data_IF_290241701776
#
_entry.id   IF_290241701776
#
_cell.length_a   1.000
_cell.length_b   1.000
_cell.length_c   1.000
_cell.angle_alpha   90.00
_cell.angle_beta   90.00
_cell.angle_gamma   90.00
#
_symmetry.space_group_name_H-M   'P 1'
#
loop_
_entity.id
_entity.type
_entity.pdbx_description
1 polymer ?
#
# COMPACT_ATOMS: atom_id res chain seq x y z
N UNK A 1 -0.48 -3.55 -4.21
CA UNK A 1 -1.47 -4.78 -4.31
C UNK A 1 -1.00 -6.16 -4.83
N UNK A 2 0.24 -5.46 -6.11
CA UNK A 2 0.58 -6.61 -6.64
C UNK A 2 1.72 -7.56 -5.43
N UNK A 3 2.56 -6.91 -4.77
CA UNK A 3 3.07 -7.60 -3.92
C UNK A 3 2.34 -8.44 -2.98
N UNK A 4 1.22 -8.37 -2.18
CA UNK A 4 0.62 -9.52 -1.70
C UNK A 4 -0.41 -10.29 -2.53
N UNK A 5 -0.64 -10.19 -3.68
CA UNK A 5 -1.32 -11.10 -4.70
C UNK A 5 -0.45 -12.05 -4.97
N UNK A 6 1.29 -11.93 -5.38
CA UNK A 6 2.06 -12.82 -5.54
C UNK A 6 2.36 -13.75 -5.42
N UNK A 7 2.51 -13.83 -3.52
CA UNK A 7 2.97 -15.18 -2.72
C UNK A 7 1.69 -15.82 -2.56
N UNK A 8 0.49 -15.50 -3.07
CA UNK A 8 -0.66 -16.57 -2.94
C UNK A 8 -0.56 -17.74 -3.98
N UNK A 9 -0.34 -17.10 -5.07
CA UNK A 9 0.36 -18.10 -6.17
C UNK A 9 1.37 -18.68 -6.69
N UNK A 10 2.79 -18.72 -5.97
CA UNK A 10 3.56 -19.11 -5.78
C UNK A 10 3.55 -20.94 -5.67
N UNK A 11 2.17 -21.51 -4.95
CA UNK A 11 2.18 -22.40 -4.83
C UNK A 11 1.33 -23.61 -5.35
N UNK A 12 1.24 -23.84 -6.50
CA UNK A 12 0.28 -24.46 -7.73
C UNK A 12 1.53 -25.81 -7.85
N UNK A 13 1.42 -26.91 -7.30
CA UNK A 13 2.10 -28.49 -7.28
C UNK A 13 2.25 -28.53 -8.00
N UNK A 14 1.71 -28.48 -9.59
CA UNK A 14 1.49 -29.62 -10.53
C UNK A 14 2.36 -28.90 -11.47
N UNK A 15 3.89 -27.96 -11.78
CA UNK A 15 4.41 -27.44 -12.58
C UNK A 15 5.80 -28.04 -12.67
N UNK A 16 6.66 -28.75 -13.07
CA UNK A 16 7.65 -29.20 -13.17
C UNK A 16 8.78 -27.91 -13.25
N UNK A 17 8.24 -26.82 -13.74
CA UNK A 17 9.35 -26.03 -14.47
C UNK A 17 9.66 -25.12 -12.73
N UNK A 18 11.22 -24.62 -13.29
CA UNK A 18 11.92 -24.18 -12.15
C UNK A 18 10.88 -22.90 -11.61
N UNK A 19 10.70 -22.33 -10.41
CA UNK A 19 10.17 -21.45 -9.86
C UNK A 19 10.33 -19.97 -10.27
N UNK A 20 11.59 -19.60 -11.28
CA UNK A 20 12.35 -18.70 -11.82
C UNK A 20 11.48 -18.42 -13.11
N UNK A 21 10.85 -19.63 -13.64
CA UNK A 21 10.53 -19.64 -15.01
C UNK A 21 9.06 -18.92 -14.91
N UNK A 22 8.23 -19.22 -14.03
CA UNK A 22 6.86 -18.96 -13.82
C UNK A 22 6.61 -17.27 -13.92
N UNK A 23 6.11 -16.97 -14.86
CA UNK A 23 5.32 -15.45 -14.55
C UNK A 23 4.17 -15.37 -13.22
N UNK A 24 4.00 -14.34 -12.62
CA UNK A 24 2.87 -14.30 -12.06
C UNK A 24 1.93 -13.40 -12.77
N UNK A 25 0.62 -14.71 -12.69
CA UNK A 25 -0.81 -14.52 -12.92
C UNK A 25 -0.69 -13.01 -13.38
N UNK A 26 -0.59 -11.87 -11.81
CA UNK A 26 -0.85 -10.60 -12.07
C UNK A 26 0.29 -10.09 -12.09
N UNK A 27 0.34 -9.18 -13.50
CA UNK A 27 1.54 -8.40 -13.75
C UNK A 27 2.07 -7.41 -13.29
N UNK A 28 3.06 -6.98 -12.06
CA UNK A 28 3.28 -5.90 -11.46
C UNK A 28 2.90 -4.81 -11.66
N UNK A 29 3.53 -4.57 -13.17
CA UNK A 29 2.84 -3.38 -13.63
C UNK A 29 1.37 -3.25 -13.72
N UNK A 30 0.69 -3.97 -13.78
CA UNK A 30 -1.01 -3.22 -13.88
C UNK A 30 -1.22 -3.05 -12.58
N UNK A 31 -0.92 -3.70 -11.26
CA UNK A 31 -1.24 -3.30 -10.05
C UNK A 31 -0.31 -1.58 -10.12
N UNK A 32 0.98 -0.94 -10.54
CA UNK A 32 1.18 0.07 -10.33
C UNK A 32 0.61 0.97 -11.62
N UNK A 33 -0.05 0.84 -12.42
CA UNK A 33 -1.04 1.62 -13.17
C UNK A 33 -2.00 1.77 -12.32
N UNK A 34 -2.64 1.00 -11.48
CA UNK A 34 -3.69 1.13 -10.83
C UNK A 34 -3.35 2.44 -9.61
N UNK A 35 -2.15 2.13 -9.26
CA UNK A 35 -1.55 2.84 -7.94
C UNK A 35 -1.23 4.24 -8.75
N UNK A 36 -0.60 4.43 -9.36
CA UNK A 36 -0.75 5.22 -10.08
C UNK A 36 -1.86 6.21 -10.73
N UNK A 37 -2.55 5.68 -11.02
CA UNK A 37 -3.95 6.38 -11.43
C UNK A 37 -4.81 6.92 -9.85
N UNK A 38 -4.83 5.80 -8.94
CA UNK A 38 -4.84 6.79 -7.74
C UNK A 38 -4.14 7.80 -7.02
N UNK A 39 -2.67 8.07 -7.18
CA UNK A 39 -2.01 8.75 -6.81
C UNK A 39 -2.52 10.30 -8.18
N UNK A 40 -2.49 9.91 -8.77
CA UNK A 40 -3.15 11.05 -10.01
C UNK A 40 -4.16 12.06 -9.77
N UNK A 41 -5.09 11.08 -8.93
CA UNK A 41 -6.65 11.57 -8.36
C UNK A 41 -6.38 11.96 -7.29
N UNK A 42 -5.31 11.91 -6.13
CA UNK A 42 -5.05 12.72 -4.88
C UNK A 42 -4.11 13.83 -5.83
N UNK A 43 -3.49 13.65 -6.62
CA UNK A 43 -2.40 14.89 -6.40
C UNK A 43 -3.05 15.86 -7.59
N UNK A 44 -4.40 15.87 -8.00
CA UNK A 44 -5.49 17.10 -8.59
C UNK A 44 -5.78 17.66 -7.36
N UNK A 45 -6.67 16.71 -6.38
CA UNK A 45 -7.21 17.49 -5.19
C UNK A 45 -6.44 18.60 -4.11
N UNK A 46 -4.82 17.78 -3.57
CA UNK A 46 -3.88 18.15 -3.21
C UNK A 46 -2.53 18.14 -3.66
N UNK A 47 -1.76 19.53 -3.94
CA UNK A 47 -0.43 19.76 -4.81
C UNK A 47 0.43 19.03 -3.93
N UNK A 48 0.42 18.74 -2.34
CA UNK A 48 1.29 17.78 -1.19
C UNK A 48 1.48 16.38 -1.82
N UNK A 49 1.12 15.71 -2.85
CA UNK A 49 1.06 14.46 -3.11
C UNK A 49 1.68 14.57 -4.33
N UNK A 50 2.35 15.58 -4.38
CA UNK A 50 3.27 15.60 -5.85
C UNK A 50 4.59 14.69 -6.10
N UNK A 51 5.41 14.41 -4.82
CA UNK A 51 6.29 13.94 -4.81
C UNK A 51 6.05 11.70 -4.81
N UNK A 52 4.69 11.83 -4.18
CA UNK A 52 4.30 10.29 -4.06
C UNK A 52 4.27 10.11 -6.07
N UNK A 53 2.99 11.21 -6.34
CA UNK A 53 3.32 10.60 -8.04
C UNK A 53 4.82 10.31 -9.07
N UNK A 54 5.38 11.10 -8.79
CA UNK A 54 6.71 10.50 -9.19
C UNK A 54 7.30 9.75 -8.87
N UNK A 55 7.28 9.36 -7.28
CA UNK A 55 7.88 8.19 -6.66
C UNK A 55 7.63 6.96 -7.52
N UNK A 56 5.85 7.16 -7.33
CA UNK A 56 5.01 6.01 -8.06
C UNK A 56 5.33 5.95 -9.40
N UNK A 57 5.17 6.77 -10.03
CA UNK A 57 5.94 6.56 -11.65
C UNK A 57 7.41 5.77 -12.01
N UNK A 58 8.23 6.19 -11.15
CA UNK A 58 9.37 5.78 -10.86
C UNK A 58 9.34 3.86 -10.85
N UNK A 59 8.81 3.75 -9.58
CA UNK A 59 8.68 2.70 -9.30
C UNK A 59 8.11 1.19 -9.75
N UNK A 60 6.85 2.15 -11.11
CA UNK A 60 5.96 1.59 -12.13
C UNK A 60 7.22 1.26 -13.38
N UNK A 61 8.02 2.07 -13.15
CA UNK A 61 9.06 2.05 -14.45
C UNK A 61 10.15 0.79 -13.96
N UNK A 62 10.36 0.54 -12.60
CA UNK A 62 11.16 -0.62 -12.43
C UNK A 62 10.41 -1.74 -12.40
N UNK A 63 9.29 -1.84 -12.25
CA UNK A 63 8.50 -2.84 -11.90
C UNK A 63 8.35 -3.90 -13.20
N UNK A 64 8.82 -3.10 -14.32
CA UNK A 64 8.22 -3.04 -15.34
C UNK A 64 9.68 -4.67 -15.97
N UNK A 65 10.55 -4.66 -15.88
CA UNK A 65 12.03 -5.36 -15.92
C UNK A 65 11.73 -6.09 -14.87
N UNK A 66 11.22 -5.73 -13.41
CA UNK A 66 11.41 -6.88 -12.72
C UNK A 66 10.53 -7.70 -12.46
N UNK A 67 9.33 -7.74 -13.76
CA UNK A 67 8.67 -8.90 -13.65
C UNK A 67 8.94 -9.93 -14.89
N UNK A 68 9.94 -9.51 -15.62
CA UNK A 68 10.08 -10.41 -16.13
C UNK A 68 11.14 -11.52 -15.56
N UNK A 69 10.96 -12.97 -15.52
CA UNK A 69 11.91 -13.94 -14.31
C UNK A 69 13.03 -14.03 -15.14
N UNK A 70 13.33 -13.95 -15.90
CA UNK A 70 15.05 -14.16 -16.68
C UNK A 70 15.87 -13.18 -15.96
N UNK A 71 14.95 -11.76 -15.52
CA UNK A 71 15.94 -10.41 -15.13
C UNK A 71 15.74 -10.59 -13.86
N UNK A 72 14.79 -11.03 -13.34
CA UNK A 72 15.18 -11.03 -12.08
C UNK A 72 15.55 -11.97 -11.12
N UNK A 73 15.61 -13.08 -12.02
CA UNK A 73 16.83 -14.57 -11.16
C UNK A 73 17.55 -14.15 -11.40
N UNK A 74 18.63 -13.24 -12.47
CA UNK A 74 19.99 -13.05 -12.14
C UNK A 74 20.46 -11.56 -11.58
N UNK A 75 19.30 -10.88 -10.62
CA UNK A 75 19.77 -10.33 -9.74
C UNK A 75 20.11 -10.94 -8.58
N UNK A 76 21.01 -10.59 -7.96
CA UNK A 76 21.56 -10.67 -6.35
C UNK A 76 20.76 -10.07 -5.49
N UNK A 77 21.09 -10.47 -3.85
CA UNK A 77 20.17 -9.75 -2.66
C UNK A 77 20.42 -8.16 -2.51
N UNK A 78 21.72 -7.81 -3.23
CA UNK A 78 21.66 -6.26 -3.23
C UNK A 78 21.45 -5.21 -4.50
N UNK A 79 21.13 -6.37 -5.52
CA UNK A 79 20.81 -5.46 -6.34
C UNK A 79 19.06 -5.59 -6.33
N UNK A 80 18.67 -6.69 -6.00
CA UNK A 80 17.47 -6.95 -5.84
C UNK A 80 16.41 -5.97 -4.94
N UNK A 81 17.44 -5.73 -3.66
CA UNK A 81 16.67 -4.54 -2.84
C UNK A 81 16.92 -3.05 -3.34
N UNK A 82 17.97 -2.94 -4.28
CA UNK A 82 18.29 -1.33 -4.81
C UNK A 82 17.24 -0.99 -5.96
N UNK A 83 16.66 -2.38 -6.37
CA UNK A 83 15.44 -2.31 -7.45
C UNK A 83 13.99 -1.89 -6.67
N UNK A 84 13.90 -2.75 -5.20
CA UNK A 84 12.70 -2.29 -4.40
C UNK A 84 12.77 -0.70 -3.74
N UNK A 85 14.15 -0.03 -4.44
CA UNK A 85 13.94 1.43 -3.25
C UNK A 85 12.70 2.39 -3.56
N UNK A 86 12.57 2.25 -4.87
CA UNK A 86 11.30 2.89 -5.71
C UNK A 86 9.94 2.67 -4.90
N UNK A 87 9.24 1.28 -4.93
CA UNK A 87 8.42 1.37 -4.53
C UNK A 87 8.74 1.51 -2.40
N UNK A 88 9.65 1.55 -2.10
CA UNK A 88 10.12 1.80 -0.68
C UNK A 88 9.66 3.64 -0.53
N UNK A 89 10.44 4.56 -1.10
CA UNK A 89 10.42 5.55 -1.12
C UNK A 89 9.02 6.44 -0.86
N UNK A 90 8.06 5.57 -2.32
CA UNK A 90 6.95 5.85 -2.80
C UNK A 90 5.87 5.62 -1.22
N UNK A 91 6.13 4.25 -0.83
CA UNK A 91 5.26 4.06 0.31
C UNK A 91 5.38 5.05 1.68
N UNK A 92 6.65 5.45 1.88
CA UNK A 92 7.11 6.25 2.68
C UNK A 92 6.30 7.67 2.56
N UNK A 93 7.04 8.11 1.51
CA UNK A 93 6.20 9.59 1.27
C UNK A 93 4.97 9.88 1.19
N UNK A 94 3.84 8.39 0.86
CA UNK A 94 2.61 8.51 1.00
C UNK A 94 2.45 8.76 1.96
N UNK A 95 3.01 7.62 3.09
CA UNK A 95 2.36 7.83 4.34
C UNK A 95 2.73 8.48 4.96
N UNK A 96 3.88 9.22 4.65
CA UNK A 96 3.97 10.76 5.65
C UNK A 96 2.78 12.08 4.74
N UNK A 97 2.76 12.29 3.30
CA UNK A 97 1.59 13.10 2.91
C UNK A 97 0.64 13.03 3.48
N UNK A 98 -0.19 11.32 3.40
CA UNK A 98 -0.86 11.72 4.19
C UNK A 98 -1.38 11.96 5.60
N UNK A 99 -0.50 11.42 6.80
CA UNK A 99 -0.04 11.55 8.01
C UNK A 99 0.26 13.22 8.22
N UNK A 100 0.80 14.02 7.13
CA UNK A 100 0.84 15.65 6.96
C UNK A 100 -0.65 16.35 7.38
N UNK A 101 -1.33 15.43 6.10
CA UNK A 101 -2.19 15.97 5.69
C UNK A 101 -3.56 16.19 6.63
N UNK A 102 -3.69 14.77 7.12
CA UNK A 102 -4.71 14.45 8.63
C UNK A 102 -4.42 15.35 9.61
N UNK A 103 -3.27 15.78 10.25
CA UNK A 103 -2.50 16.44 10.55
C UNK A 103 -2.70 17.88 10.98
N UNK A 104 -3.17 19.06 9.39
CA UNK A 104 -3.46 19.41 9.36
C UNK A 104 -5.06 19.93 8.91
N UNK A 105 -5.80 19.01 9.29
CA UNK A 105 -7.19 19.29 9.58
C UNK A 105 -8.21 20.13 10.26
N UNK A 106 -9.16 20.69 10.09
CA UNK A 106 -9.78 21.29 11.24
C UNK A 106 -10.88 20.25 11.85
N UNK A 107 -11.30 19.72 12.55
CA UNK A 107 -10.19 19.45 13.70
C UNK A 107 -9.27 18.36 12.85
N UNK A 108 -8.31 18.20 13.39
CA UNK A 108 -6.57 17.42 13.20
C UNK A 108 -7.44 15.86 13.50
N UNK A 109 -7.50 15.06 12.18
CA UNK A 109 -7.38 13.76 12.61
C UNK A 109 -6.00 12.84 13.24
N UNK A 110 -6.22 13.11 14.35
CA UNK A 110 -4.58 12.43 15.27
C UNK A 110 -4.74 11.22 15.20
N UNK A 111 -5.53 10.39 15.28
CA UNK A 111 -5.81 9.20 15.09
C UNK A 111 -4.79 8.54 13.57
N UNK A 112 -5.24 9.17 12.58
CA UNK A 112 -4.63 9.12 11.11
C UNK A 112 -3.32 9.09 11.47
N UNK A 113 -3.03 10.51 11.70
CA UNK A 113 -1.89 11.02 11.75
C UNK A 113 -0.68 10.43 12.20
N UNK A 114 -1.11 9.51 13.83
CA UNK A 114 -0.53 8.79 14.31
C UNK A 114 0.10 7.46 13.92
N UNK A 115 -0.84 6.76 12.97
CA UNK A 115 -0.83 5.87 12.62
C UNK A 115 -0.42 5.70 11.30
N UNK A 116 -0.13 6.54 10.15
CA UNK A 116 1.22 7.19 9.48
C UNK A 116 2.05 7.31 9.69
N UNK A 117 2.30 8.32 10.86
CA UNK A 117 3.86 8.33 11.33
C UNK A 117 4.62 7.58 12.02
N UNK A 118 3.93 6.19 12.57
CA UNK A 118 4.45 5.00 12.81
C UNK A 118 4.45 4.08 11.46
N UNK A 119 3.59 4.40 10.58
CA UNK A 119 4.05 3.53 9.09
C UNK A 119 5.49 4.07 8.85
N UNK A 120 5.57 5.47 9.06
CA UNK A 120 6.88 6.15 7.96
C UNK A 120 8.10 5.74 8.70
N UNK A 121 7.87 5.46 10.22
CA UNK A 121 8.94 4.55 11.37
C UNK A 121 9.37 3.24 10.60
N UNK A 122 8.50 2.40 10.07
CA UNK A 122 8.30 0.99 9.81
C UNK A 122 8.78 0.95 8.38
N UNK A 123 8.94 1.96 7.62
CA UNK A 123 8.61 2.14 6.48
C UNK A 123 10.77 2.20 6.52
N UNK A 124 11.14 3.51 6.80
CA UNK A 124 12.47 3.76 7.35
C UNK A 124 12.97 2.41 7.60
N UNK A 125 12.93 2.06 8.57
CA UNK A 125 13.51 0.42 9.52
C UNK A 125 13.44 -0.37 8.09
N UNK A 126 12.73 -0.88 7.33
CA UNK A 126 12.61 -1.61 6.24
C UNK A 126 13.43 -1.16 5.23
N UNK A 127 13.86 -0.04 5.43
CA UNK A 127 15.15 0.56 4.44
C UNK A 127 16.51 0.15 4.69
N UNK A 128 16.68 0.93 6.00
CA UNK A 128 18.00 0.39 6.64
C UNK A 128 18.11 -1.04 7.12
N UNK A 129 17.41 -1.89 7.58
CA UNK A 129 17.66 -3.09 8.19
C UNK A 129 18.53 -4.07 7.02
N UNK A 130 17.83 -3.58 5.90
CA UNK A 130 18.53 -4.85 4.55
C UNK A 130 20.22 -4.34 4.88
N UNK A 131 20.49 -2.80 4.32
CA UNK A 131 22.06 -2.44 3.94
C UNK A 131 22.48 -2.91 5.47
N UNK A 132 22.23 -3.02 6.75
CA UNK A 132 22.44 -3.64 7.84
C UNK A 132 22.54 -5.27 7.82
N UNK A 133 22.08 -5.64 7.41
CA UNK A 133 21.87 -7.21 7.76
C UNK A 133 22.71 -7.49 6.39
N UNK A 134 22.79 -7.06 4.65
CA UNK A 134 23.66 -7.70 3.85
C UNK A 134 25.28 -6.91 4.02
N UNK A 135 25.31 -5.75 4.15
CA UNK A 135 26.28 -4.97 4.41
C UNK A 135 26.79 -5.33 5.56
N UNK A 136 26.47 -5.49 6.80
CA UNK A 136 27.00 -5.74 7.96
C UNK A 136 27.35 -7.30 8.32
N UNK A 137 26.86 -8.30 7.28
CA UNK A 137 27.37 -9.62 7.43
C UNK A 137 26.13 -10.44 8.69
N UNK A 138 25.31 -9.67 8.76
CA UNK A 138 24.25 -10.00 9.97
C UNK A 138 23.06 -10.68 10.11
N UNK A 139 23.12 -11.84 9.26
CA UNK A 139 22.71 -12.65 8.84
C UNK A 139 21.75 -12.88 9.71
N UNK A 140 21.43 -12.91 11.04
CA UNK A 140 20.31 -13.04 12.03
C UNK A 140 19.21 -11.83 11.88
N UNK A 141 19.80 -10.86 11.16
CA UNK A 141 18.32 -9.66 10.94
C UNK A 141 17.53 -9.91 9.63
N UNK A 142 17.77 -10.65 8.90
CA UNK A 142 17.04 -11.34 7.66
C UNK A 142 15.39 -11.35 8.00
N UNK A 143 15.33 -12.29 8.73
CA UNK A 143 14.17 -13.20 9.14
C UNK A 143 12.92 -12.07 9.56
N UNK A 144 14.05 -11.08 10.87
CA UNK A 144 12.83 -10.06 11.28
C UNK A 144 12.91 -8.69 10.51
N UNK A 145 13.78 -9.33 9.44
CA UNK A 145 13.46 -7.99 8.41
C UNK A 145 12.39 -8.20 7.19
N UNK A 146 12.29 -9.31 7.30
CA UNK A 146 11.48 -9.77 6.34
C UNK A 146 9.95 -9.63 6.58
N UNK A 147 10.02 -10.02 8.08
CA UNK A 147 8.51 -9.84 8.92
C UNK A 147 8.10 -8.84 9.06
N UNK A 148 9.28 -7.62 9.61
CA UNK A 148 8.73 -6.55 9.52
C UNK A 148 8.09 -5.81 8.50
N UNK A 149 8.92 -6.44 7.29
CA UNK A 149 8.60 -5.56 5.86
C UNK A 149 6.52 -6.22 5.88
N UNK A 150 6.69 -7.53 5.67
CA UNK A 150 5.07 -7.95 5.69
C UNK A 150 4.22 -7.08 6.79
N UNK A 151 4.75 -7.07 7.92
CA UNK A 151 3.69 -6.43 9.05
C UNK A 151 3.51 -4.92 8.68
N UNK A 152 4.19 -3.90 8.12
CA UNK A 152 4.18 -2.86 8.08
C UNK A 152 3.66 -2.54 6.46
N UNK A 153 3.65 -3.72 5.25
CA UNK A 153 2.80 -3.26 4.02
C UNK A 153 1.27 -3.36 4.37
N UNK A 154 1.10 -4.56 4.79
CA UNK A 154 0.12 -4.96 5.39
C UNK A 154 -1.08 -3.91 6.46
N UNK A 155 -0.28 -3.61 7.35
CA UNK A 155 -0.85 -2.27 7.61
C UNK A 155 -0.76 -1.16 7.07
N UNK A 156 -0.01 -0.59 6.13
CA UNK A 156 -0.01 0.26 5.34
C UNK A 156 -1.44 0.26 4.51
N UNK A 157 -1.72 -1.15 3.54
CA UNK A 157 -2.76 -1.38 2.96
C UNK A 157 -3.94 -1.30 3.45
N UNK A 158 -4.39 -1.96 5.02
CA UNK A 158 -5.39 -1.76 6.04
C UNK A 158 -5.85 -0.46 6.27
N UNK A 159 -5.03 0.43 6.32
CA UNK A 159 -5.08 1.49 6.52
C UNK A 159 -5.54 2.56 4.94
N UNK A 160 -4.49 2.45 3.99
CA UNK A 160 -5.06 3.06 3.05
C UNK A 160 -6.70 2.52 2.92
N UNK A 161 -7.38 1.87 3.04
CA UNK A 161 -8.56 0.86 2.59
C UNK A 161 -9.29 1.84 3.69
N UNK A 162 -8.86 2.37 4.72
CA UNK A 162 -9.68 2.58 6.34
C UNK A 162 -9.77 4.31 5.80
N UNK A 163 -8.78 4.79 5.16
CA UNK A 163 -8.79 5.85 4.75
C UNK A 163 -9.91 6.70 3.70
N UNK A 164 -9.39 5.93 2.77
CA UNK A 164 -10.16 5.99 1.23
C UNK A 164 -11.37 7.03 0.96
N UNK A 165 -12.15 7.20 1.97
CA UNK A 165 -13.50 7.72 2.24
C UNK A 165 -13.92 8.33 2.97
N UNK A 166 -12.59 9.22 3.82
CA UNK A 166 -12.14 10.44 4.20
C UNK A 166 -12.08 11.73 3.37
N UNK A 167 -13.64 12.70 3.56
CA UNK A 167 -13.98 13.94 2.57
C UNK A 167 -12.52 14.31 1.98
N UNK A 168 -11.64 14.85 3.39
CA UNK A 168 -10.88 15.61 3.03
C UNK A 168 -9.26 14.89 1.77
N UNK A 169 -9.64 13.26 2.09
CA UNK A 169 -8.50 12.64 0.36
C UNK A 169 -9.52 12.89 -0.73
N UNK A 170 -10.34 13.60 -1.10
CA UNK A 170 -11.59 13.62 -1.46
C UNK A 170 -12.28 12.40 -2.39
N UNK A 171 -12.85 11.86 -0.87
CA UNK A 171 -13.65 10.39 -1.07
C UNK A 171 -14.92 10.99 -0.97
N UNK A 172 -15.76 10.07 -1.00
CA UNK A 172 -17.31 10.59 -0.40
C UNK A 172 -18.08 10.73 1.18
N UNK A 173 -17.34 10.97 1.44
CA UNK A 173 -17.41 10.71 3.13
C UNK A 173 -18.11 9.55 3.51
N UNK A 174 -18.91 9.28 4.92
CA UNK A 174 -19.10 8.47 5.39
C UNK A 174 -20.40 8.11 4.79
N UNK A 175 -20.94 6.68 5.13
CA UNK A 175 -22.05 6.31 4.32
C UNK A 175 -23.25 7.25 4.61
N UNK A 176 -24.15 8.01 4.28
CA UNK A 176 -24.92 8.44 5.19
C UNK A 176 -26.00 7.42 5.06
N UNK A 177 -26.27 6.55 6.74
CA UNK A 177 -27.72 5.63 6.26
C UNK A 177 -28.57 6.43 6.58
N UNK A 178 -29.54 6.37 5.88
CA UNK A 178 -30.73 7.48 6.29
C UNK A 178 -31.40 6.23 7.26
N UNK A 179 -31.95 6.80 8.03
CA UNK A 179 -32.60 5.99 9.17
C UNK A 179 -33.84 5.40 8.18
N UNK A 180 -33.75 3.89 7.95
CA UNK A 180 -35.36 3.64 7.36
C UNK A 180 -36.85 4.28 8.21
N UNK A 181 -37.19 4.69 7.54
CA UNK A 181 -39.01 5.02 7.67
C UNK A 181 -39.27 4.34 8.14
N UNK A 182 -39.23 3.16 9.25
CA UNK A 182 -39.65 2.47 9.93
C UNK A 182 -40.98 3.25 11.23
N UNK A 183 -40.89 4.30 10.92
CA UNK A 183 -41.95 5.11 11.97
C UNK A 183 -43.10 5.48 11.12
N UNK A 184 -43.17 5.41 10.04
CA UNK A 184 -44.51 5.88 9.29
C UNK A 184 -45.55 4.87 9.18
N UNK A 185 -45.35 3.27 9.19
CA UNK A 185 -46.19 2.14 9.53
C UNK A 185 -47.03 2.25 10.90
N UNK A 186 -46.40 2.67 12.25
CA UNK A 186 -46.85 2.56 13.14
C UNK A 186 -47.90 3.47 13.73
N UNK A 187 -47.75 5.00 12.97
CA UNK A 187 -48.81 5.49 12.80
C UNK A 187 -50.18 5.62 12.14
N UNK A 188 -50.39 4.86 11.13
CA UNK A 188 -50.92 4.45 9.99
C UNK A 188 -51.95 3.09 10.52
N UNK A 189 -52.23 2.42 12.22
CA UNK A 189 -53.11 1.86 12.25
C UNK A 189 -54.20 2.01 13.12
N UNK A 190 -55.37 2.24 12.47
CA UNK A 190 -56.51 2.99 13.04
C UNK A 190 -56.52 2.07 14.92
N UNK A 191 -57.15 2.61 15.81
CA UNK A 191 -57.56 1.36 16.72
C UNK A 191 -58.65 0.78 16.60
N UNK A 192 -58.37 -0.31 16.98
CA UNK A 192 -59.41 -1.45 16.90
C UNK A 192 -60.46 -1.01 18.09
N UNK A 193 -61.79 -0.92 17.37
CA UNK A 193 -63.16 -0.66 18.19
C UNK A 193 -63.41 -2.14 19.12
#
# INVERSE_FOLDING_TARGET
MGMVIGVGFAYFPADPSPAWQKYDALPDPIGWLLVLSGVFALARADDSFAASRWLAGLAAAVSVPMWLPELNHRLDASEAWFASLPQLAFCLVLAREIGMLAARQSPPDGYVAKRFGLLVTGFALVGVLPVVAIGGGVEQLEGPTELLSWIVNVAFIYLLFRVHRREWLGGPGPLEVHPRERTRQREGRPPSS
#
